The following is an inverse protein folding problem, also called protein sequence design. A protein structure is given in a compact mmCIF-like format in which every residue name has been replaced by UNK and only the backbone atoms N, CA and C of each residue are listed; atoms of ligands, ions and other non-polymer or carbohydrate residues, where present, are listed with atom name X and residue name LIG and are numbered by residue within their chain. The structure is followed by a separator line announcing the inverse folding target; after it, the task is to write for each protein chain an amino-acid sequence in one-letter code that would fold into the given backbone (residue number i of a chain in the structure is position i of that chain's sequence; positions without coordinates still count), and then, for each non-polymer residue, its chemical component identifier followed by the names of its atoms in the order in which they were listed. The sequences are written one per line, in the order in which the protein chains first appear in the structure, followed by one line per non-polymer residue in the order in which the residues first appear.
data_IF_335860345496
#
_entry.id   IF_335860345496
#
_cell.length_a   1.000
_cell.length_b   1.000
_cell.length_c   1.000
_cell.angle_alpha   90.00
_cell.angle_beta   90.00
_cell.angle_gamma   90.00
#
_symmetry.space_group_name_H-M   'P 1'
#
loop_
_entity.id
_entity.type
_entity.pdbx_description
1 polymer ?
#
# COMPACT_ATOMS: atom_id res chain seq x y z
N UNK A 1 -6.39 -2.87 6.06
CA UNK A 1 -5.15 -3.73 5.28
C UNK A 1 -4.97 -4.79 5.57
N UNK A 2 -4.64 -5.46 3.98
CA UNK A 2 -4.57 -6.92 4.20
C UNK A 2 -2.88 -6.90 4.27
N UNK A 3 -2.28 -8.49 4.69
CA UNK A 3 -1.17 -8.72 5.03
C UNK A 3 -0.76 -9.23 3.96
N UNK A 4 0.57 -8.73 2.81
CA UNK A 4 1.00 -9.74 2.19
C UNK A 4 2.44 -10.38 2.35
N UNK A 5 2.93 -11.48 2.21
CA UNK A 5 4.50 -12.04 2.42
C UNK A 5 4.84 -12.08 1.75
N UNK A 6 6.16 -12.91 1.35
CA UNK A 6 7.07 -13.20 0.82
C UNK A 6 7.65 -14.40 0.91
N UNK A 7 7.58 -15.17 -0.36
CA UNK A 7 8.02 -16.65 0.41
C UNK A 7 9.58 -16.71 0.20
N UNK A 8 10.57 -17.33 1.40
CA UNK A 8 11.76 -17.70 1.74
C UNK A 8 12.55 -18.67 0.44
N UNK A 9 11.31 -19.35 0.03
CA UNK A 9 12.43 -19.87 -1.01
C UNK A 9 12.41 -19.43 -2.40
N UNK A 10 11.06 -18.91 -3.23
CA UNK A 10 11.16 -18.15 -4.20
C UNK A 10 11.10 -16.77 -4.18
N UNK A 11 11.06 -15.96 -3.40
CA UNK A 11 10.31 -14.41 -3.03
C UNK A 11 9.25 -13.85 -3.90
N UNK A 12 8.32 -15.36 -4.07
CA UNK A 12 7.03 -15.10 -4.55
C UNK A 12 6.15 -14.02 -3.65
N UNK A 13 5.88 -13.04 -3.79
CA UNK A 13 4.55 -12.77 -2.94
C UNK A 13 3.27 -13.25 -3.14
N UNK A 14 2.51 -13.58 -1.73
CA UNK A 14 1.24 -14.78 -1.96
C UNK A 14 0.55 -14.40 -0.24
N UNK A 15 -0.31 -13.96 -0.38
CA UNK A 15 -1.23 -13.66 1.37
C UNK A 15 -1.32 -15.06 1.82
N UNK A 16 -1.03 -15.09 3.11
CA UNK A 16 -1.56 -16.46 4.32
C UNK A 16 -2.85 -16.34 3.87
N UNK A 17 -3.20 -18.03 4.56
CA UNK A 17 -4.24 -18.30 4.78
C UNK A 17 -5.25 -17.74 5.69
N UNK A 18 -4.52 -16.80 6.71
CA UNK A 18 -5.52 -16.40 8.05
C UNK A 18 -7.05 -16.35 8.00
N UNK A 19 -7.51 -16.14 6.24
CA UNK A 19 -8.79 -16.00 5.92
C UNK A 19 -9.16 -16.47 4.37
N UNK A 20 -8.05 -17.33 4.18
CA UNK A 20 -8.70 -17.48 3.01
C UNK A 20 -8.04 -19.63 2.56
N UNK A 21 -8.65 -20.24 1.79
CA UNK A 21 -8.89 -21.55 1.91
C UNK A 21 -7.82 -21.78 -0.11
N UNK A 22 -6.88 -22.41 0.08
CA UNK A 22 -6.34 -22.19 -1.44
C UNK A 22 -6.71 -23.33 -1.93
N UNK A 23 -6.91 -23.46 -3.50
CA UNK A 23 -7.52 -24.60 -3.91
C UNK A 23 -5.94 -25.51 -3.68
N UNK A 24 -5.12 -24.85 -3.84
CA UNK A 24 -3.45 -25.76 -4.13
C UNK A 24 -3.20 -26.55 -2.59
N UNK A 25 -4.03 -26.41 -1.74
CA UNK A 25 -3.25 -26.50 -0.46
C UNK A 25 -2.82 -25.51 0.67
N UNK A 26 -2.54 -25.32 1.80
CA UNK A 26 -2.08 -24.59 2.37
C UNK A 26 -0.31 -23.76 2.45
N UNK A 27 -0.87 -22.42 2.50
CA UNK A 27 0.39 -21.75 2.09
C UNK A 27 0.84 -21.16 4.00
N UNK A 28 1.96 -21.25 4.52
CA UNK A 28 2.29 -20.62 5.90
C UNK A 28 3.00 -19.01 5.64
N UNK A 29 3.31 -18.97 7.10
CA UNK A 29 3.71 -17.55 7.12
C UNK A 29 4.80 -17.39 6.40
N UNK A 30 5.99 -18.21 6.11
CA UNK A 30 7.30 -18.49 5.22
C UNK A 30 7.17 -18.65 3.78
N UNK A 31 6.41 -19.96 3.47
CA UNK A 31 6.31 -20.47 2.00
C UNK A 31 4.93 -20.54 1.34
N UNK A 32 4.83 -19.95 0.10
CA UNK A 32 3.70 -20.06 -0.55
C UNK A 32 3.18 -21.17 -0.93
N UNK A 33 2.08 -21.78 -1.09
CA UNK A 33 1.62 -23.19 -1.32
C UNK A 33 2.43 -23.99 -2.02
N UNK A 34 3.24 -23.56 -3.19
CA UNK A 34 3.91 -24.65 -4.31
C UNK A 34 5.38 -24.66 -3.31
N UNK A 35 6.06 -23.67 -2.80
CA UNK A 35 7.16 -23.92 -1.99
C UNK A 35 6.83 -24.90 -0.56
N UNK A 36 5.83 -24.62 0.21
CA UNK A 36 5.14 -25.09 1.14
C UNK A 36 5.25 -27.25 0.95
N UNK A 37 4.31 -27.06 -0.25
CA UNK A 37 4.25 -28.57 -0.87
C UNK A 37 5.32 -29.24 -1.08
N UNK A 38 6.33 -28.47 -1.99
CA UNK A 38 7.96 -28.69 -2.35
C UNK A 38 8.51 -29.57 -0.99
N UNK A 39 8.81 -29.04 -0.37
CA UNK A 39 9.30 -28.62 1.27
C UNK A 39 9.09 -29.97 2.37
N UNK A 40 7.26 -30.46 2.11
CA UNK A 40 6.38 -31.57 2.68
C UNK A 40 6.93 -32.87 1.89
N UNK A 41 6.98 -32.70 0.47
CA UNK A 41 7.71 -33.44 -0.01
C UNK A 41 8.85 -34.03 -0.20
N UNK A 42 9.87 -33.28 0.58
CA UNK A 42 11.19 -33.28 0.54
C UNK A 42 11.55 -33.89 1.94
N UNK A 43 10.33 -34.03 2.81
CA UNK A 43 10.71 -34.28 4.39
C UNK A 43 10.79 -32.99 5.25
N UNK A 44 10.90 -32.03 4.76
CA UNK A 44 10.82 -30.42 5.70
C UNK A 44 9.68 -30.14 6.13
N UNK A 45 9.47 -30.55 8.05
CA UNK A 45 8.84 -29.97 7.98
C UNK A 45 8.82 -28.60 8.59
N UNK A 46 8.33 -27.45 8.55
CA UNK A 46 7.64 -26.37 9.31
C UNK A 46 7.55 -25.87 10.34
N UNK A 47 9.02 -25.02 11.18
CA UNK A 47 9.42 -25.10 12.79
C UNK A 47 7.90 -24.06 13.16
N UNK A 48 7.15 -24.26 14.04
CA UNK A 48 5.80 -24.11 14.34
C UNK A 48 6.01 -22.73 14.90
N UNK A 49 7.35 -22.31 15.23
CA UNK A 49 7.78 -21.43 15.73
C UNK A 49 8.30 -20.13 15.13
N UNK A 50 9.05 -20.37 14.15
CA UNK A 50 9.88 -19.65 12.60
C UNK A 50 7.81 -18.94 12.56
N UNK A 51 7.07 -19.98 11.90
CA UNK A 51 5.85 -19.46 11.47
C UNK A 51 5.25 -18.16 11.98
N UNK A 52 5.01 -18.84 13.58
CA UNK A 52 4.42 -17.65 14.73
C UNK A 52 4.58 -16.79 14.84
N UNK A 53 6.31 -16.52 14.64
CA UNK A 53 7.12 -15.01 14.85
C UNK A 53 7.00 -14.44 13.62
N UNK A 54 7.07 -15.20 12.70
CA UNK A 54 7.10 -14.45 11.18
C UNK A 54 5.32 -13.26 11.09
N UNK A 55 4.70 -14.52 11.98
CA UNK A 55 2.86 -14.22 11.63
C UNK A 55 2.78 -12.93 12.59
N UNK A 56 3.33 -12.95 14.02
CA UNK A 56 3.21 -11.86 14.90
C UNK A 56 4.63 -10.46 14.70
N UNK A 57 5.37 -11.16 13.87
CA UNK A 57 6.59 -9.90 13.39
C UNK A 57 5.30 -8.91 12.03
N UNK A 58 4.72 -9.83 11.35
CA UNK A 58 3.84 -8.96 10.50
C UNK A 58 2.70 -8.47 10.85
N UNK A 59 1.59 -9.00 11.70
CA UNK A 59 0.72 -8.05 12.97
C UNK A 59 1.41 -6.65 13.31
N UNK A 60 2.14 -6.84 13.94
CA UNK A 60 2.99 -6.11 14.33
C UNK A 60 3.23 -4.57 13.60
N UNK A 61 3.91 -4.57 12.25
CA UNK A 61 4.08 -3.93 11.55
C UNK A 61 2.81 -3.22 11.02
N UNK A 62 1.68 -4.03 10.48
CA UNK A 62 0.52 -3.52 9.98
C UNK A 62 0.28 -2.43 11.47
N UNK A 63 0.24 -3.26 12.37
CA UNK A 63 -0.34 -2.18 13.80
C UNK A 63 0.02 -0.67 13.99
N UNK A 64 1.66 -0.99 13.31
CA UNK A 64 2.62 -0.20 13.32
C UNK A 64 2.21 1.31 12.43
N UNK A 65 1.85 1.16 10.84
CA UNK A 65 1.44 1.66 10.06
C UNK A 65 -0.07 1.69 10.21
N UNK A 66 -0.76 1.47 10.67
CA UNK A 66 -2.54 1.84 11.32
C UNK A 66 -2.12 2.71 12.19
N UNK A 67 -0.89 3.02 13.41
CA UNK A 67 -0.84 3.81 14.23
C UNK A 67 0.06 5.11 13.57
N UNK A 68 0.12 5.11 12.17
CA UNK A 68 1.38 6.40 11.72
C UNK A 68 0.31 7.09 11.03
N UNK A 69 -0.72 6.03 10.38
CA UNK A 69 -1.76 6.73 9.81
C UNK A 69 -2.80 7.86 10.74
N UNK A 70 -2.78 7.62 12.03
CA UNK A 70 -3.65 8.04 12.50
C UNK A 70 -3.11 9.55 13.02
N UNK A 71 -1.71 9.65 13.10
CA UNK A 71 -1.22 10.85 13.16
C UNK A 71 -1.92 11.88 11.84
N UNK A 72 -2.31 12.53 11.74
CA UNK A 72 -2.40 14.14 10.99
C UNK A 72 -1.37 14.92 11.12
N UNK A 73 -0.25 14.55 10.54
CA UNK A 73 0.79 15.51 10.03
C UNK A 73 0.10 16.85 9.95
N UNK A 74 -0.16 18.01 11.63
CA UNK A 74 -0.71 19.08 11.20
C UNK A 74 0.18 20.18 10.35
N UNK A 75 -0.12 19.86 8.78
CA UNK A 75 0.67 20.94 7.75
C UNK A 75 -0.39 21.97 8.93
N UNK A 76 0.62 22.90 9.07
CA UNK A 76 0.07 24.35 9.38
C UNK A 76 -0.54 24.72 8.01
N UNK A 77 -1.42 25.02 8.56
CA UNK A 77 -2.75 25.58 7.58
C UNK A 77 -1.92 27.27 7.00
N UNK A 78 -1.14 27.03 5.87
CA UNK A 78 -0.17 28.11 4.79
C UNK A 78 -1.18 28.76 4.12
N UNK A 79 -2.02 29.29 4.55
CA UNK A 79 -3.25 30.38 3.73
C UNK A 79 -2.26 31.29 3.18
N UNK A 80 -1.71 30.91 1.85
CA UNK A 80 -1.29 32.27 1.46
C UNK A 80 -1.99 33.70 1.40
N UNK A 81 -1.11 34.21 2.78
CA UNK A 81 -0.97 35.70 3.27
C UNK A 81 -0.85 36.80 2.12
N UNK A 82 -0.80 36.38 0.46
CA UNK A 82 -0.38 37.00 -0.39
C UNK A 82 -1.43 36.56 -1.61
N UNK A 83 -2.71 37.46 -1.89
CA UNK A 83 -2.89 36.90 -3.18
C UNK A 83 -1.91 36.89 -4.78
N UNK A 84 -2.56 36.00 -4.87
CA UNK A 84 -1.16 36.20 -6.33
C UNK A 84 -1.52 37.37 -7.05
N UNK A 85 -0.85 38.33 -7.21
CA UNK A 85 -0.47 38.97 -7.71
C UNK A 85 -0.52 38.89 -9.14
N UNK A 86 -1.73 38.54 -9.84
CA UNK A 86 -2.30 38.41 -11.30
C UNK A 86 -1.36 39.85 -12.13
N UNK A 87 -0.37 39.33 -12.69
CA UNK A 87 -0.09 40.23 -13.88
C UNK A 87 -0.92 40.46 -14.87
N UNK A 88 -1.82 41.71 -14.75
CA UNK A 88 -2.66 42.01 -15.81
C UNK A 88 -2.77 41.78 -17.27
N UNK A 89 -3.65 40.30 -17.34
CA UNK A 89 -3.58 40.25 -18.96
C UNK A 89 -3.63 41.77 -19.35
N UNK A 90 -3.01 42.33 -20.05
CA UNK A 90 -3.80 43.28 -20.87
C UNK A 90 -4.35 42.83 -22.09
N UNK A 91 -5.50 42.33 -22.07
CA UNK A 91 -6.42 42.15 -23.51
C UNK A 91 -6.68 43.70 -23.13
N UNK A 92 -6.95 44.32 -24.30
CA UNK A 92 -7.04 45.58 -24.45
C UNK A 92 -8.97 45.85 -24.79
N UNK A 93 -9.47 47.05 -24.57
CA UNK A 93 -10.98 47.30 -25.58
C UNK A 93 -10.87 47.74 -26.58
N UNK A 94 -11.52 47.08 -27.74
CA UNK A 94 -11.17 48.26 -29.21
C UNK A 94 -12.14 46.76 -30.55
N UNK A 95 -13.36 46.91 -29.85
CA UNK A 95 -14.21 46.27 -31.06
C UNK A 95 -15.31 47.12 -31.14
N UNK A 96 -15.44 48.62 -31.44
CA UNK A 96 -16.83 48.80 -31.93
C UNK A 96 -17.74 48.53 -33.09
N UNK A 97 -18.97 48.25 -33.12
CA UNK A 97 -19.67 47.83 -34.09
C UNK A 97 -20.15 48.75 -35.34
N UNK A 98 -20.36 48.68 -36.79
CA UNK A 98 -20.68 49.26 -37.48
C UNK A 98 -21.63 49.72 -37.40
N UNK A 99 -22.43 51.27 -38.30
CA UNK A 99 -23.51 51.82 -37.92
C UNK A 99 -23.64 51.78 -39.54
N UNK A 100 -24.54 51.27 -39.78
CA UNK A 100 -25.57 51.43 -41.53
C UNK A 100 -26.13 53.19 -40.76
N UNK A 101 -26.29 53.78 -42.34
CA UNK A 101 -26.87 54.86 -42.51
C UNK A 101 -26.44 55.73 -43.31
#
# INVERSE_FOLDING_TARGET
MRLVFECVECGGHYLPPESMVYPDGPASPLWCTACQRAQQAAGVAEDPLHARVALAAARAALARRAAEAVEPVARPDVRPSRPPLSRRARSGPGGVRSRLG
#
